data_IF_569367268597
#
_entry.id   IF_569367268597
#
_cell.length_a   1.000
_cell.length_b   1.000
_cell.length_c   1.000
_cell.angle_alpha   90.00
_cell.angle_beta   90.00
_cell.angle_gamma   90.00
#
_symmetry.space_group_name_H-M   'P 1'
#
loop_
_entity.id
_entity.type
_entity.pdbx_description
1 polymer ?
#
# COMPACT_ATOMS: atom_id res chain seq x y z
N UNK A 1 8.10 1.22 11.60
CA UNK A 1 7.82 0.00 12.54
C UNK A 1 6.90 0.53 13.41
N UNK A 2 5.56 -0.34 13.91
CA UNK A 2 5.21 0.15 15.39
C UNK A 2 5.06 -1.36 16.06
N UNK A 3 5.62 -1.21 17.18
CA UNK A 3 5.44 -2.53 18.06
C UNK A 3 6.50 -4.13 17.07
N UNK A 4 7.51 -3.94 16.57
CA UNK A 4 8.57 -4.17 15.85
C UNK A 4 8.04 -5.09 14.47
N UNK A 5 6.56 -4.78 13.92
CA UNK A 5 6.40 -4.81 13.06
C UNK A 5 6.44 -3.60 11.73
N UNK A 6 6.37 -4.64 10.35
CA UNK A 6 6.69 -3.61 9.05
C UNK A 6 5.07 -2.96 9.09
N UNK A 7 4.88 -1.81 9.37
CA UNK A 7 3.32 -1.38 8.27
C UNK A 7 3.65 -0.22 7.70
N UNK A 8 2.47 0.39 7.12
CA UNK A 8 2.31 1.50 7.10
C UNK A 8 0.96 2.28 6.92
N UNK A 9 0.81 4.07 6.72
CA UNK A 9 0.38 4.11 6.47
C UNK A 9 -0.16 4.93 5.58
N UNK A 10 -2.03 5.44 5.20
CA UNK A 10 -2.37 6.21 3.89
C UNK A 10 -2.23 7.81 4.77
N UNK A 11 -1.43 8.55 4.19
CA UNK A 11 -0.95 9.69 4.84
C UNK A 11 -1.65 10.86 3.92
N UNK A 12 -3.29 11.47 4.43
CA UNK A 12 -3.83 12.73 4.10
C UNK A 12 -2.98 13.51 3.77
N UNK A 13 -2.31 13.91 2.48
CA UNK A 13 -1.62 14.64 2.09
C UNK A 13 -2.59 16.15 1.84
N UNK A 14 -2.06 17.51 2.02
CA UNK A 14 -2.54 18.36 1.66
C UNK A 14 -1.60 19.70 1.12
N UNK A 15 -1.42 20.81 0.60
CA UNK A 15 -0.75 21.85 0.59
C UNK A 15 -0.45 22.81 1.72
N UNK A 16 0.46 22.84 2.04
CA UNK A 16 1.43 23.72 3.73
C UNK A 16 0.11 24.87 3.72
N UNK A 17 0.59 25.48 2.89
CA UNK A 17 -0.34 27.10 2.61
C UNK A 17 -2.08 26.89 3.06
N UNK A 18 -2.68 25.49 2.46
CA UNK A 18 -4.16 25.20 2.92
C UNK A 18 -4.21 25.14 4.31
N UNK A 19 -2.98 24.72 5.35
CA UNK A 19 -2.90 24.13 6.66
C UNK A 19 -4.07 25.32 7.52
N UNK A 20 -4.47 26.78 7.38
CA UNK A 20 -4.96 27.55 7.86
C UNK A 20 -6.66 26.89 7.60
N UNK A 21 -7.06 26.40 6.73
CA UNK A 21 -8.36 25.86 6.39
C UNK A 21 -8.93 24.66 6.47
N UNK A 22 -8.11 23.82 6.55
CA UNK A 22 -7.55 22.26 7.06
C UNK A 22 -6.96 21.98 8.35
N UNK A 23 -7.64 21.76 9.25
CA UNK A 23 -7.24 21.11 10.63
C UNK A 23 -7.32 19.76 10.52
N UNK A 24 -8.39 19.17 10.45
CA UNK A 24 -8.55 17.34 10.37
C UNK A 24 -9.64 17.51 9.33
N UNK A 25 -9.60 16.02 9.40
CA UNK A 25 -9.87 15.08 7.82
C UNK A 25 -11.40 15.70 7.93
N UNK A 26 -11.89 16.12 9.05
CA UNK A 26 -13.48 16.49 8.65
C UNK A 26 -13.34 17.86 7.57
N UNK A 27 -12.55 18.82 7.77
CA UNK A 27 -12.28 19.77 7.07
C UNK A 27 -12.73 19.75 5.37
N UNK A 28 -12.34 18.45 5.14
CA UNK A 28 -11.92 18.19 3.69
C UNK A 28 -13.54 17.72 3.41
N UNK A 29 -14.64 18.64 4.03
CA UNK A 29 -15.99 18.16 3.68
C UNK A 29 -16.26 19.00 2.29
N UNK A 30 -16.68 18.89 1.48
CA UNK A 30 -17.68 19.47 -0.06
C UNK A 30 -15.92 20.06 -0.83
N UNK A 31 -14.78 19.50 -0.19
CA UNK A 31 -13.30 20.03 -1.11
C UNK A 31 -12.90 18.92 -2.25
N UNK A 32 -12.20 19.04 -2.55
CA UNK A 32 -11.92 18.40 -4.01
C UNK A 32 -10.91 17.28 -3.81
N UNK A 33 -10.94 16.26 -3.61
CA UNK A 33 -10.47 14.92 -2.92
C UNK A 33 -9.49 13.75 -3.81
N UNK A 34 -8.15 13.39 -3.81
CA UNK A 34 -7.52 12.78 -5.18
C UNK A 34 -7.58 11.17 -4.26
N UNK A 35 -7.83 10.30 -5.32
CA UNK A 35 -6.80 8.66 -4.45
C UNK A 35 -6.07 8.59 -5.90
N UNK A 36 -5.34 7.27 -5.85
CA UNK A 36 -4.59 6.62 -6.56
C UNK A 36 -4.79 5.73 -7.52
N UNK A 37 -5.90 4.76 -6.81
CA UNK A 37 -6.25 3.48 -8.00
C UNK A 37 -7.47 3.18 -6.92
N UNK A 38 -8.59 2.54 -7.92
CA UNK A 38 -10.17 1.45 -7.23
C UNK A 38 -9.18 0.91 -6.22
N UNK A 39 -8.34 0.23 -5.96
CA UNK A 39 -8.22 -1.20 -5.48
C UNK A 39 -7.08 -0.97 -4.68
N UNK A 40 -6.44 0.46 -4.65
CA UNK A 40 -5.16 0.87 -3.73
C UNK A 40 -5.86 0.89 -2.49
N UNK A 41 -5.30 0.03 -1.76
CA UNK A 41 -5.44 -0.14 0.11
C UNK A 41 -5.51 1.63 0.36
N UNK A 42 -4.37 1.74 0.33
CA UNK A 42 -3.90 3.01 1.15
C UNK A 42 -4.68 4.19 0.61
N UNK A 43 -4.46 4.32 -1.14
CA UNK A 43 -4.82 5.52 -1.97
C UNK A 43 -6.79 5.69 -1.66
N UNK A 44 -7.52 4.29 -1.71
CA UNK A 44 -8.50 4.15 -1.81
C UNK A 44 -9.66 3.06 -0.28
N UNK A 45 -8.96 1.99 -0.47
CA UNK A 45 -10.22 1.72 0.22
C UNK A 45 -10.05 2.31 1.91
N UNK A 46 -9.15 2.48 2.63
CA UNK A 46 -8.89 2.67 3.76
C UNK A 46 -9.74 4.30 3.90
N UNK A 47 -9.63 5.07 3.19
CA UNK A 47 -10.45 6.18 2.62
C UNK A 47 -12.16 6.25 3.36
N UNK A 48 -12.47 5.37 2.50
CA UNK A 48 -14.04 4.70 2.58
C UNK A 48 -14.02 3.96 3.67
N UNK A 49 -13.52 3.46 4.41
CA UNK A 49 -13.68 3.06 5.67
C UNK A 49 -14.01 4.09 6.90
N UNK A 50 -12.81 5.07 6.96
CA UNK A 50 -12.59 6.16 7.64
C UNK A 50 -13.99 7.06 7.46
N UNK A 51 -14.61 7.58 6.18
CA UNK A 51 -16.09 7.83 5.87
C UNK A 51 -17.03 7.21 6.46
N UNK A 52 -17.06 5.44 6.46
CA UNK A 52 -18.28 5.03 6.93
C UNK A 52 -18.19 4.60 8.27
N UNK A 53 -17.02 4.66 8.94
CA UNK A 53 -16.47 5.23 10.50
C UNK A 53 -17.33 6.51 10.82
N UNK A 54 -17.05 7.02 10.37
CA UNK A 54 -17.87 8.76 10.21
C UNK A 54 -19.32 8.74 9.80
N UNK A 55 -19.99 7.52 9.59
CA UNK A 55 -21.31 7.44 8.74
C UNK A 55 -21.73 8.15 7.92
N UNK A 56 -20.45 8.79 7.31
CA UNK A 56 -20.38 9.04 5.50
C UNK A 56 -19.88 8.45 4.58
N UNK A 57 -20.29 8.72 3.38
CA UNK A 57 -19.70 7.92 1.94
C UNK A 57 -19.12 8.66 1.31
N UNK A 58 -18.63 8.83 -0.09
CA UNK A 58 -17.83 9.46 -0.91
C UNK A 58 -18.48 10.99 -1.05
N UNK A 59 -19.64 11.19 -0.87
CA UNK A 59 -20.17 12.34 -1.25
C UNK A 59 -19.89 13.11 -0.56
N UNK A 60 -18.80 12.76 0.86
CA UNK A 60 -18.62 13.80 1.79
C UNK A 60 -17.53 14.77 0.88
N UNK A 61 -16.78 14.46 0.16
CA UNK A 61 -15.71 15.25 -0.84
C UNK A 61 -17.05 15.86 -1.56
N UNK A 62 -16.44 17.33 -2.45
CA UNK A 62 -17.07 17.97 -3.49
C UNK A 62 -16.73 16.83 -4.59
N UNK A 63 -15.90 17.32 -5.27
CA UNK A 63 -15.27 16.31 -6.45
C UNK A 63 -14.11 15.07 -5.67
N UNK A 64 -14.20 14.47 -6.85
CA UNK A 64 -13.36 12.96 -6.10
C UNK A 64 -12.81 12.79 -7.68
N UNK A 65 -11.32 13.01 -7.55
CA UNK A 65 -10.45 12.34 -8.79
C UNK A 65 -9.82 11.17 -8.53
N UNK A 66 -9.78 10.19 -9.46
CA UNK A 66 -8.68 8.92 -9.69
C UNK A 66 -7.18 9.59 -10.32
N UNK A 67 -6.27 9.96 -9.91
CA UNK A 67 -5.19 10.38 -10.28
C UNK A 67 -4.13 8.98 -11.24
N UNK A 68 -4.53 8.08 -10.53
CA UNK A 68 -4.30 6.89 -11.72
C UNK A 68 -2.94 6.15 -11.00
N UNK A 69 -1.80 6.83 -10.03
CA UNK A 69 -1.05 6.75 -9.14
C UNK A 69 -0.71 7.51 -7.88
N UNK A 70 0.22 6.85 -6.80
CA UNK A 70 0.58 8.19 -5.73
C UNK A 70 1.11 9.14 -5.96
N UNK A 71 2.23 8.98 -6.98
CA UNK A 71 2.72 10.21 -7.41
C UNK A 71 1.98 11.42 -8.34
N UNK A 72 1.16 10.67 -8.60
CA UNK A 72 0.29 11.57 -9.77
C UNK A 72 -0.57 12.55 -9.00
N UNK A 73 -1.19 11.63 -7.76
CA UNK A 73 -1.76 12.61 -6.26
C UNK A 73 -1.13 13.76 -6.10
N UNK A 74 -0.10 13.51 -5.47
CA UNK A 74 1.02 14.34 -5.08
C UNK A 74 1.29 15.64 -5.94
N UNK A 75 1.21 15.29 -7.33
CA UNK A 75 1.66 16.41 -8.67
C UNK A 75 0.06 17.05 -8.13
N UNK A 76 -1.51 16.54 -8.26
CA UNK A 76 -2.15 17.56 -7.92
C UNK A 76 -2.26 17.98 -6.83
N UNK A 77 -2.18 17.99 -5.77
CA UNK A 77 -1.76 18.55 -4.91
C UNK A 77 -1.05 19.57 -4.81
N UNK A 78 -0.09 19.55 -5.06
CA UNK A 78 0.89 20.55 -5.35
C UNK A 78 0.28 21.34 -6.78
N UNK A 79 -0.17 21.05 -7.84
CA UNK A 79 -0.54 21.86 -8.75
C UNK A 79 -2.21 22.53 -8.20
N UNK A 80 -2.65 22.40 -6.81
CA UNK A 80 -3.82 23.42 -6.70
C UNK A 80 -4.73 22.50 -7.50
N UNK A 81 -4.79 21.35 -8.15
CA UNK A 81 -6.06 20.76 -8.88
C UNK A 81 -7.11 20.15 -8.15
N UNK A 82 -6.16 19.88 -6.63
CA UNK A 82 -7.33 19.17 -5.49
C UNK A 82 -6.78 19.47 -4.44
N UNK A 83 -7.35 19.33 -3.58
CA UNK A 83 -7.14 20.44 -1.67
C UNK A 83 -6.37 19.32 -0.84
N UNK A 84 -6.34 17.96 -1.12
CA UNK A 84 -6.15 16.75 -0.48
C UNK A 84 -6.07 15.57 -1.15
N UNK A 85 -5.01 14.86 -1.03
CA UNK A 85 -4.97 13.36 -1.23
C UNK A 85 -4.65 12.36 -0.11
N UNK A 86 -4.83 11.01 -0.50
CA UNK A 86 -4.94 9.68 0.38
C UNK A 86 -3.28 9.12 -0.19
N UNK A 87 -2.08 9.35 0.33
CA UNK A 87 -0.81 8.81 -0.37
C UNK A 87 -0.45 7.44 1.00
N UNK A 88 0.06 6.68 0.12
CA UNK A 88 0.93 5.54 0.81
C UNK A 88 1.99 6.08 1.16
N UNK A 89 2.04 6.25 3.39
CA UNK A 89 3.48 7.26 3.65
C UNK A 89 4.84 6.95 3.00
N UNK A 90 4.94 5.33 2.63
CA UNK A 90 6.33 4.93 2.12
C UNK A 90 6.91 6.07 0.83
N UNK A 91 5.52 5.74 -0.27
CA UNK A 91 5.59 6.48 -1.53
C UNK A 91 5.75 7.91 -0.75
N UNK A 92 5.03 8.53 0.16
CA UNK A 92 5.09 9.59 0.14
C UNK A 92 6.65 9.89 0.74
N UNK A 93 6.96 9.26 1.65
CA UNK A 93 8.77 9.52 1.94
C UNK A 93 9.28 9.37 0.60
N UNK A 94 9.63 8.62 0.17
CA UNK A 94 10.43 8.26 -0.78
C UNK A 94 10.17 9.39 -2.26
N UNK A 95 8.96 10.33 -2.06
CA UNK A 95 9.25 11.26 -3.07
C UNK A 95 9.66 12.43 -1.91
N UNK A 96 9.64 12.55 -1.34
CA UNK A 96 10.01 13.82 -0.61
C UNK A 96 11.69 13.42 0.08
N UNK A 97 12.44 12.51 -0.26
CA UNK A 97 13.75 12.16 -0.25
C UNK A 97 14.26 12.38 -1.12
N UNK A 98 13.76 12.28 -2.64
CA UNK A 98 14.47 12.60 -3.96
C UNK A 98 13.98 14.28 -4.34
N UNK A 99 12.95 14.37 -3.40
CA UNK A 99 12.21 16.04 -4.08
C UNK A 99 12.28 16.97 -2.81
N UNK A 100 13.80 17.08 -2.06
CA UNK A 100 13.40 18.08 -0.40
C UNK A 100 13.12 19.08 -0.79
N UNK A 101 12.95 20.19 -1.37
CA UNK A 101 12.11 20.99 -2.12
C UNK A 101 10.47 21.73 -1.34
N UNK A 102 10.02 20.53 -1.70
CA UNK A 102 8.43 20.30 -1.45
C UNK A 102 7.96 19.78 0.05
N UNK A 103 9.18 19.42 0.94
CA UNK A 103 9.15 19.32 2.26
C UNK A 103 8.56 20.51 2.90
N UNK A 104 8.61 21.28 2.37
CA UNK A 104 7.68 22.81 3.00
C UNK A 104 6.44 22.97 2.56
N UNK A 105 6.59 22.38 1.44
CA UNK A 105 5.13 22.45 0.72
C UNK A 105 3.57 21.59 0.85
N UNK A 106 3.97 20.29 1.10
CA UNK A 106 3.06 19.38 1.86
C UNK A 106 2.87 19.33 2.78
N UNK A 107 1.81 19.30 3.66
CA UNK A 107 1.88 18.88 5.12
C UNK A 107 0.58 17.56 5.31
N UNK A 108 1.09 16.45 5.76
CA UNK A 108 0.25 15.24 6.25
C UNK A 108 -0.58 15.77 7.70
N UNK A 109 -2.05 15.99 6.98
CA UNK A 109 -2.95 16.35 7.87
C UNK A 109 -3.34 15.43 8.98
N UNK A 110 -3.68 13.88 8.41
CA UNK A 110 -4.05 12.66 8.92
C UNK A 110 -3.07 11.94 8.59
N UNK A 111 -3.09 10.39 9.37
CA UNK A 111 -2.49 9.23 8.77
C UNK A 111 -3.57 8.75 9.33
N UNK A 112 -4.40 7.70 8.33
CA UNK A 112 -5.24 6.48 8.42
C UNK A 112 -3.96 5.03 8.29
N UNK A 113 -4.74 4.25 9.22
CA UNK A 113 -4.19 2.92 9.49
C UNK A 113 -3.91 2.70 11.37
N UNK A 114 -3.01 1.68 11.37
CA UNK A 114 -1.89 0.85 10.60
C UNK A 114 -2.29 -0.18 9.19
N UNK A 115 -1.27 -0.42 8.35
CA UNK A 115 -1.63 -1.55 7.79
C UNK A 115 -0.15 -2.45 7.47
N UNK A 116 -0.91 -3.68 7.09
CA UNK A 116 0.31 -4.24 7.16
C UNK A 116 1.07 -4.13 5.80
N UNK A 117 2.06 -4.33 5.50
CA UNK A 117 2.99 -4.08 4.62
C UNK A 117 2.78 -5.26 3.14
N UNK A 118 2.72 -5.21 1.84
CA UNK A 118 2.32 -5.43 0.90
C UNK A 118 2.97 -7.46 1.11
N UNK A 119 1.90 -8.18 0.70
CA UNK A 119 2.08 -9.09 0.70
C UNK A 119 2.60 -10.09 -0.32
N UNK A 120 3.83 -10.92 -0.14
CA UNK A 120 3.88 -11.59 -1.57
C UNK A 120 2.46 -12.99 -1.66
N UNK A 121 2.39 -13.26 -2.43
CA UNK A 121 0.79 -14.16 -2.76
C UNK A 121 1.28 -15.41 -3.74
N UNK A 122 1.27 -16.24 -3.51
CA UNK A 122 1.19 -17.79 -4.76
C UNK A 122 -0.03 -18.11 -4.78
N UNK A 123 0.15 -18.81 -6.40
CA UNK A 123 -0.62 -19.56 -6.71
C UNK A 123 -1.23 -20.45 -6.24
N UNK A 124 -2.59 -20.69 -5.51
CA UNK A 124 -2.53 -21.82 -4.79
C UNK A 124 -1.78 -23.21 -5.06
N UNK A 125 -1.85 -23.72 -6.39
CA UNK A 125 -1.44 -24.78 -6.94
C UNK A 125 -0.52 -24.84 -7.50
N UNK A 126 0.38 -23.60 -7.02
CA UNK A 126 2.28 -24.34 -7.09
C UNK A 126 2.86 -24.61 -6.53
N UNK A 127 3.60 -25.89 -6.81
CA UNK A 127 4.29 -26.86 -6.49
C UNK A 127 4.87 -26.21 -4.88
N UNK A 128 4.84 -27.11 -3.81
CA UNK A 128 5.70 -26.59 -2.34
C UNK A 128 7.01 -26.77 -2.84
N UNK A 129 7.31 -27.61 -3.49
CA UNK A 129 9.09 -26.98 -3.45
C UNK A 129 9.07 -26.17 -4.55
N UNK A 130 9.02 -25.73 -5.35
CA UNK A 130 9.22 -24.11 -6.32
C UNK A 130 8.81 -22.91 -4.85
N UNK A 131 7.46 -23.18 -3.87
CA UNK A 131 6.91 -22.11 -3.08
C UNK A 131 8.19 -21.96 -1.98
N UNK A 132 9.07 -23.07 -1.36
CA UNK A 132 9.77 -22.75 -1.03
C UNK A 132 11.34 -22.66 -1.25
N UNK A 133 11.75 -22.34 -2.50
CA UNK A 133 12.69 -21.89 -3.59
C UNK A 133 12.37 -20.56 -3.56
N UNK A 134 11.52 -20.39 -3.91
CA UNK A 134 11.37 -18.71 -4.43
C UNK A 134 11.39 -18.07 -2.94
N UNK A 135 10.62 -18.44 -1.89
CA UNK A 135 10.96 -17.88 -0.15
C UNK A 135 12.60 -17.72 -0.14
N UNK A 136 13.09 -18.74 -0.16
CA UNK A 136 14.76 -18.90 0.03
C UNK A 136 15.27 -18.23 -0.57
N UNK A 137 15.15 -17.75 -1.96
CA UNK A 137 15.74 -16.65 -2.90
C UNK A 137 15.24 -15.45 -2.27
N UNK A 138 14.00 -14.59 -2.24
CA UNK A 138 13.42 -13.89 -2.07
C UNK A 138 14.36 -13.45 -0.19
N UNK A 139 14.33 -13.90 0.68
CA UNK A 139 15.06 -14.05 1.49
C UNK A 139 16.71 -13.60 1.76
N UNK A 140 17.41 -14.45 0.73
CA UNK A 140 18.78 -14.40 0.60
C UNK A 140 18.96 -12.61 -0.06
N UNK A 141 18.03 -12.43 -1.02
CA UNK A 141 18.19 -11.11 -1.99
C UNK A 141 19.00 -10.13 -1.17
N UNK A 142 18.84 -9.52 -0.36
CA UNK A 142 19.14 -8.46 0.45
C UNK A 142 20.75 -9.10 0.69
N UNK A 143 20.76 -9.78 1.31
CA UNK A 143 22.76 -10.57 0.78
C UNK A 143 23.62 -10.53 0.00
N UNK A 144 22.96 -10.71 -1.44
CA UNK A 144 23.64 -10.24 -2.57
C UNK A 144 23.77 -8.93 -2.82
N UNK A 145 24.92 -8.82 -3.00
CA UNK A 145 25.58 -7.49 -3.05
C UNK A 145 24.99 -6.57 -4.57
N UNK A 146 25.14 -7.59 -5.53
CA UNK A 146 24.30 -7.43 -7.30
C UNK A 146 22.58 -7.03 -7.20
N UNK A 147 21.98 -7.55 -6.11
CA UNK A 147 20.56 -7.40 -5.73
C UNK A 147 20.52 -6.01 -4.69
N UNK A 148 21.10 -6.37 -4.09
CA UNK A 148 21.05 -5.16 -2.45
C UNK A 148 20.81 -3.68 -3.13
N UNK A 149 21.91 -3.57 -4.01
CA UNK A 149 21.00 -1.82 -4.64
C UNK A 149 20.06 -1.71 -5.27
N UNK A 150 19.49 -2.86 -6.57
CA UNK A 150 18.40 -2.77 -6.67
C UNK A 150 16.82 -3.39 -6.01
N UNK A 151 17.30 -3.94 -4.86
CA UNK A 151 16.37 -3.81 -3.83
C UNK A 151 16.03 -2.27 -3.14
N UNK A 152 17.10 -1.90 -2.66
CA UNK A 152 17.05 -0.83 -2.33
C UNK A 152 15.95 0.58 -3.27
N UNK A 153 16.11 0.17 -4.30
CA UNK A 153 14.91 1.31 -5.17
C UNK A 153 13.77 0.59 -4.94
N UNK A 154 13.68 -0.85 -4.81
CA UNK A 154 12.15 -1.59 -5.10
C UNK A 154 11.27 -1.81 -3.43
N UNK A 155 12.43 -1.62 -2.35
CA UNK A 155 11.71 -1.36 -0.46
C UNK A 155 10.93 -0.53 -0.41
N UNK A 156 10.64 0.39 -0.94
CA UNK A 156 9.50 1.02 -0.83
C UNK A 156 8.50 0.77 -1.04
N UNK A 157 8.15 -0.49 -1.88
CA UNK A 157 7.43 -1.62 -2.03
C UNK A 157 7.00 -2.82 -1.42
N UNK A 158 8.59 -3.11 -1.31
CA UNK A 158 8.53 -4.51 -0.92
C UNK A 158 9.28 -4.69 0.58
N UNK A 159 9.00 -4.54 1.79
CA UNK A 159 9.62 -5.11 3.26
C UNK A 159 9.70 -6.46 3.14
N UNK A 160 11.30 -7.05 2.60
CA UNK A 160 11.13 -8.44 3.04
C UNK A 160 11.45 -8.17 4.95
N UNK A 161 10.62 -8.11 5.90
CA UNK A 161 10.49 -8.93 6.57
C UNK A 161 10.45 -10.31 6.84
N UNK A 162 10.79 -11.26 7.29
CA UNK A 162 10.61 -12.80 7.03
C UNK A 162 9.12 -13.06 7.35
N UNK A 163 8.76 -13.40 6.53
CA UNK A 163 7.32 -13.85 6.05
C UNK A 163 7.36 -15.01 7.15
N UNK A 164 6.59 -15.09 7.97
CA UNK A 164 6.25 -15.37 8.72
C UNK A 164 4.95 -16.70 8.72
N UNK A 165 5.90 -17.70 8.44
CA UNK A 165 5.17 -18.79 7.56
C UNK A 165 4.03 -19.06 8.54
N UNK A 166 2.87 -18.81 8.29
CA UNK A 166 1.62 -19.06 8.50
C UNK A 166 1.52 -20.63 8.39
N UNK A 167 1.93 -21.32 9.21
CA UNK A 167 1.40 -22.62 9.01
C UNK A 167 0.72 -22.83 10.33
N UNK A 168 -0.55 -22.88 10.22
CA UNK A 168 -1.72 -23.79 10.85
C UNK A 168 -1.10 -24.88 11.42
N UNK A 169 -0.36 -24.98 12.96
CA UNK A 169 0.12 -25.76 13.60
C UNK A 169 -0.17 -25.53 15.12
N UNK A 170 -1.12 -26.53 15.94
CA UNK A 170 -1.11 -25.88 16.95
C UNK A 170 -0.96 -24.87 17.98
N UNK A 171 -1.85 -23.96 18.58
CA UNK A 171 -1.50 -23.26 19.67
C UNK A 171 -2.44 -21.83 19.43
N UNK A 172 -3.41 -21.88 18.98
CA UNK A 172 -4.05 -20.71 18.77
C UNK A 172 -5.13 -20.32 19.66
N UNK A 173 -5.26 -19.66 20.80
CA UNK A 173 -6.48 -19.27 21.70
C UNK A 173 -6.24 -17.94 21.96
N UNK A 174 -5.17 -17.59 22.21
CA UNK A 174 -4.78 -15.76 22.85
C UNK A 174 -4.62 -15.21 22.22
N UNK A 175 -3.93 -15.56 20.45
CA UNK A 175 -3.64 -14.47 19.83
C UNK A 175 -4.23 -13.88 18.64
N UNK A 176 -5.57 -15.18 18.35
CA UNK A 176 -6.83 -15.16 17.87
C UNK A 176 -8.20 -13.43 18.28
N UNK A 177 -7.81 -13.21 19.59
CA UNK A 177 -8.82 -12.32 20.05
C UNK A 177 -8.34 -11.02 19.52
N UNK A 178 -7.36 -11.47 19.01
CA UNK A 178 -6.69 -9.58 18.87
C UNK A 178 -6.58 -9.38 17.24
N UNK A 179 -6.41 -10.61 16.84
CA UNK A 179 -6.05 -10.24 15.38
C UNK A 179 -7.81 -10.41 14.93
N UNK A 180 -9.00 -11.37 15.53
CA UNK A 180 -10.02 -11.16 14.89
C UNK A 180 -10.81 -9.73 15.40
N UNK A 181 -10.88 -9.10 16.06
CA UNK A 181 -11.19 -7.79 15.98
C UNK A 181 -11.19 -6.74 15.02
N UNK A 182 -10.00 -6.79 14.75
CA UNK A 182 -9.49 -5.65 13.51
C UNK A 182 -9.89 -7.00 12.12
N UNK A 183 -9.97 -8.24 12.12
CA UNK A 183 -10.21 -8.96 10.51
C UNK A 183 -11.80 -8.95 10.28
N UNK A 184 -12.42 -8.95 11.45
CA UNK A 184 -13.88 -9.27 11.30
C UNK A 184 -14.77 -7.68 10.76
N UNK A 185 -14.16 -6.83 10.47
CA UNK A 185 -14.46 -5.39 9.71
C UNK A 185 -13.86 -5.57 8.63
N UNK A 186 -13.36 -6.26 8.58
CA UNK A 186 -12.05 -6.00 6.86
C UNK A 186 -12.09 -6.81 6.49
N UNK A 187 -12.69 -8.62 6.50
CA UNK A 187 -12.94 -9.28 5.92
C UNK A 187 -14.50 -9.38 5.14
N UNK A 188 -14.79 -7.92 5.03
CA UNK A 188 -15.99 -8.08 3.80
C UNK A 188 -15.39 -7.37 2.73
N UNK A 189 -14.35 -6.18 3.06
CA UNK A 189 -13.73 -5.66 1.99
C UNK A 189 -12.42 -6.60 1.15
N UNK A 190 -11.29 -7.17 1.98
CA UNK A 190 -10.63 -7.83 1.72
C UNK A 190 -11.66 -8.97 0.86
N UNK A 191 -12.29 -9.66 0.98
CA UNK A 191 -13.05 -10.32 0.14
C UNK A 191 -14.14 -10.04 -0.96
N UNK A 192 -14.70 -8.95 -0.67
CA UNK A 192 -14.58 -7.81 -2.20
C UNK A 192 -13.66 -7.83 -3.06
N UNK A 193 -12.57 -7.39 -2.66
CA UNK A 193 -10.99 -6.86 -3.20
C UNK A 193 -11.03 -8.19 -4.04
N UNK A 194 -10.76 -9.52 -3.01
CA UNK A 194 -10.42 -10.58 -3.86
C UNK A 194 -11.29 -11.11 -4.78
N UNK A 195 -12.69 -10.83 -4.86
CA UNK A 195 -14.14 -11.42 -5.66
C UNK A 195 -13.86 -10.60 -6.87
N UNK A 196 -13.57 -8.89 -6.52
CA UNK A 196 -13.44 -7.82 -7.84
C UNK A 196 -12.22 -7.98 -8.63
N UNK A 197 -11.64 -9.18 -8.23
CA UNK A 197 -9.94 -9.45 -8.83
C UNK A 197 -10.76 -10.38 -10.50
N UNK A 198 -10.72 -9.33 -11.51
CA UNK A 198 -11.38 -9.84 -12.42
C UNK A 198 -10.45 -10.19 -12.93
N UNK A 199 -10.73 -11.61 -13.67
CA UNK A 199 -8.99 -12.04 -14.86
C UNK A 199 -8.26 -11.11 -15.69
N UNK A 200 -9.28 -10.34 -16.04
CA UNK A 200 -9.10 -9.20 -16.97
C UNK A 200 -7.79 -8.26 -16.98
N UNK A 201 -7.55 -7.62 -15.52
CA UNK A 201 -6.38 -6.91 -14.90
C UNK A 201 -5.39 -7.88 -14.46
N UNK A 202 -4.93 -8.62 -15.20
CA UNK A 202 -3.53 -9.48 -15.63
C UNK A 202 -2.83 -8.27 -15.88
N UNK A 203 -2.76 -6.70 -16.32
CA UNK A 203 -1.45 -5.93 -16.70
C UNK A 203 -0.85 -5.52 -15.52
N UNK A 204 -1.36 -5.59 -14.28
CA UNK A 204 -0.61 -5.14 -13.44
C UNK A 204 0.19 -6.17 -12.28
N UNK A 205 -0.39 -7.16 -12.35
CA UNK A 205 0.27 -8.46 -11.81
C UNK A 205 1.37 -8.81 -12.83
N UNK A 206 0.78 -8.57 -14.32
CA UNK A 206 2.10 -9.02 -15.49
C UNK A 206 3.38 -8.03 -15.11
N UNK A 207 2.84 -6.58 -15.22
CA UNK A 207 4.44 -6.12 -14.71
C UNK A 207 4.81 -6.27 -14.07
N UNK A 208 4.42 -7.09 -12.69
CA UNK A 208 4.72 -7.53 -11.28
C UNK A 208 5.22 -9.23 -11.49
N UNK A 209 4.88 -9.66 -12.50
CA UNK A 209 4.75 -11.07 -12.75
C UNK A 209 6.18 -11.25 -14.07
N UNK A 210 5.58 -10.56 -14.95
CA UNK A 210 7.01 -10.58 -16.00
C UNK A 210 8.08 -9.73 -15.44
N UNK A 211 8.51 -9.25 -14.28
CA UNK A 211 9.21 -7.91 -14.07
C UNK A 211 10.06 -9.48 -12.77
N UNK A 212 8.99 -10.03 -11.91
CA UNK A 212 9.76 -11.62 -11.18
C UNK A 212 10.20 -12.46 -12.13
N UNK A 213 9.44 -12.32 -13.22
CA UNK A 213 10.36 -13.51 -14.38
C UNK A 213 11.25 -13.25 -15.33
N UNK A 214 11.18 -12.03 -15.42
CA UNK A 214 12.60 -11.32 -15.76
C UNK A 214 13.87 -11.81 -14.80
N UNK A 215 13.51 -11.14 -13.07
CA UNK A 215 14.34 -12.03 -12.49
C UNK A 215 14.51 -13.73 -12.50
N UNK A 216 13.32 -14.04 -13.07
CA UNK A 216 13.63 -15.88 -12.64
C UNK A 216 14.32 -16.33 -13.83
N UNK A 217 14.10 -15.59 -14.83
CA UNK A 217 15.21 -16.39 -15.94
C UNK A 217 16.53 -15.77 -16.12
N UNK A 218 16.84 -14.99 -15.01
CA UNK A 218 17.83 -14.74 -15.08
C UNK A 218 18.53 -15.58 -14.01
N UNK A 219 17.80 -16.28 -13.41
CA UNK A 219 18.69 -17.20 -12.29
C UNK A 219 18.65 -18.88 -12.70
N UNK A 220 17.63 -18.84 -14.16
CA UNK A 220 17.68 -20.18 -14.76
C UNK A 220 18.19 -19.85 -15.85
N UNK A 221 19.31 -19.70 -16.35
CA UNK A 221 19.85 -20.45 -17.63
C UNK A 221 19.93 -22.21 -17.50
N UNK A 222 19.13 -22.75 -18.20
CA UNK A 222 19.03 -23.74 -18.53
C UNK A 222 19.93 -24.09 -19.94
N UNK A 223 20.52 -25.04 -20.19
CA UNK A 223 21.21 -25.67 -21.51
C UNK A 223 20.02 -26.02 -22.19
#
# INVERSE_FOLDING_TARGET
MVGNRAMYFSDVIMRSDNGHEYKEFHDLKGHKFAYSEPYSMSGAYIVLDELKNQKTNSSFFGDIFQSGSHLKSIQMVLKKQVDAAAIDSRVLKYFLDRNPRHERELTVLTSLGPMPTYPIVFRKNLPAAMKTSIVKALLAMPKNPKWASKLRELICFICTAPLIPFALKGGGLWLLSSIFKTEIRLLPLLNASMKSFDKSNIELSVKMFTFLVNIFSSFFHFP
#
